data_IF_464767295128
#
_entry.id   IF_464767295128
#
_cell.length_a   1.000
_cell.length_b   1.000
_cell.length_c   1.000
_cell.angle_alpha   90.00
_cell.angle_beta   90.00
_cell.angle_gamma   90.00
#
_symmetry.space_group_name_H-M   'P 1'
#
loop_
_entity.id
_entity.type
_entity.pdbx_description
1 polymer ?
#
# COMPACT_ATOMS: atom_id res chain seq x y z
N UNK A 1 -17.17 60.44 -5.81
CA UNK A 1 -15.88 59.96 -6.00
C UNK A 1 -15.61 58.64 -5.79
N UNK A 2 -15.52 57.74 -6.88
CA UNK A 2 -15.32 55.75 -6.42
C UNK A 2 -14.49 55.47 -6.68
N UNK A 3 -13.93 54.75 -5.33
CA UNK A 3 -12.83 53.77 -5.85
C UNK A 3 -12.70 52.81 -6.12
N UNK A 4 -12.41 52.86 -7.46
CA UNK A 4 -12.16 51.34 -8.12
C UNK A 4 -11.15 50.62 -7.04
N UNK A 5 -11.24 49.31 -6.83
CA UNK A 5 -10.55 48.15 -6.40
C UNK A 5 -9.49 47.47 -7.77
N UNK A 6 -8.13 48.01 -7.54
CA UNK A 6 -7.44 46.98 -8.55
C UNK A 6 -7.58 45.97 -8.33
N UNK A 7 -8.05 44.76 -9.28
CA UNK A 7 -8.61 43.67 -9.58
C UNK A 7 -7.14 42.90 -9.79
N UNK A 8 -6.26 41.48 -9.16
CA UNK A 8 -5.37 41.28 -9.46
C UNK A 8 -5.42 40.62 -11.43
N UNK A 9 -4.73 41.05 -12.13
CA UNK A 9 -4.91 39.55 -13.22
C UNK A 9 -3.99 39.01 -12.98
N UNK A 10 -3.82 37.84 -13.02
CA UNK A 10 -3.16 36.56 -13.41
C UNK A 10 -3.11 35.91 -14.63
N UNK A 11 -1.82 36.03 -15.42
CA UNK A 11 -1.31 35.84 -16.94
C UNK A 11 -1.74 34.47 -16.42
N UNK A 12 -2.86 33.55 -16.69
CA UNK A 12 -3.09 32.19 -17.05
C UNK A 12 -2.31 32.15 -18.41
N UNK A 13 -1.21 31.38 -19.17
CA UNK A 13 -0.78 31.09 -19.99
C UNK A 13 -1.46 29.85 -20.69
N UNK A 14 -2.71 29.82 -21.33
CA UNK A 14 -3.41 28.46 -21.90
C UNK A 14 -2.49 27.63 -22.80
N UNK A 15 -2.54 26.69 -22.28
CA UNK A 15 -1.33 25.65 -23.47
C UNK A 15 -2.39 25.49 -25.04
N UNK A 16 -1.85 26.14 -25.80
CA UNK A 16 -2.28 26.00 -27.20
C UNK A 16 -2.21 24.52 -27.86
N UNK A 17 -1.92 23.02 -27.18
CA UNK A 17 -1.76 21.94 -27.83
C UNK A 17 -3.16 21.34 -27.58
N UNK A 18 -4.21 21.02 -29.30
CA UNK A 18 -5.17 20.28 -28.87
C UNK A 18 -4.64 18.71 -28.18
N UNK A 19 -5.84 18.53 -27.13
CA UNK A 19 -5.65 17.08 -26.38
C UNK A 19 -5.12 17.41 -25.39
N UNK A 20 -4.10 18.44 -24.83
CA UNK A 20 -3.62 18.71 -23.38
C UNK A 20 -4.78 19.02 -22.59
N UNK A 21 -5.39 18.04 -21.44
CA UNK A 21 -6.32 18.17 -20.25
C UNK A 21 -4.84 18.71 -19.27
N UNK A 22 -4.61 19.65 -19.45
CA UNK A 22 -3.78 20.38 -17.96
C UNK A 22 -5.03 20.48 -17.09
N UNK A 23 -5.16 20.16 -16.39
CA UNK A 23 -6.13 19.97 -15.36
C UNK A 23 -5.40 21.01 -14.09
N UNK A 24 -5.67 22.49 -13.76
CA UNK A 24 -5.40 23.78 -13.79
C UNK A 24 -6.18 23.17 -12.06
N UNK A 25 -4.95 22.46 -10.99
CA UNK A 25 -5.82 22.55 -9.77
C UNK A 25 -5.21 24.09 -9.27
N UNK A 26 -6.16 24.44 -8.91
CA UNK A 26 -6.24 25.92 -7.80
C UNK A 26 -5.98 25.55 -7.03
N UNK A 27 -5.75 26.01 -5.44
CA UNK A 27 -5.46 25.73 -4.51
C UNK A 27 -5.87 27.51 -3.75
N UNK A 28 -7.06 27.40 -4.04
CA UNK A 28 -7.84 29.10 -3.53
C UNK A 28 -7.48 29.75 -2.50
N UNK A 29 -7.39 28.25 -1.45
CA UNK A 29 -6.51 28.19 -0.43
C UNK A 29 -5.70 28.89 0.36
N UNK A 30 -4.97 29.19 -0.67
CA UNK A 30 -3.44 29.44 -0.41
C UNK A 30 -3.27 31.10 -0.29
N UNK A 31 -2.72 31.23 0.96
CA UNK A 31 -2.73 33.09 1.28
C UNK A 31 -1.43 32.96 1.96
N UNK A 32 -1.44 34.33 2.14
CA UNK A 32 0.23 35.37 2.21
C UNK A 32 1.22 35.35 1.15
N UNK A 33 1.95 35.96 1.24
CA UNK A 33 3.30 36.43 0.64
C UNK A 33 4.33 34.79 1.29
N UNK A 34 4.97 33.92 0.19
CA UNK A 34 5.73 33.26 0.70
C UNK A 34 7.22 33.12 -0.65
N UNK A 35 8.33 32.89 0.36
CA UNK A 35 9.45 33.03 -0.51
C UNK A 35 9.72 31.69 -1.37
N UNK A 36 9.40 30.71 -0.67
CA UNK A 36 9.34 29.19 -1.11
C UNK A 36 8.46 27.77 -0.35
N UNK A 37 8.03 27.15 -0.54
CA UNK A 37 7.98 26.70 -1.61
C UNK A 37 6.61 27.23 -2.41
N UNK A 38 6.37 27.23 -3.74
CA UNK A 38 5.90 27.70 -4.46
C UNK A 38 4.08 26.61 -4.51
N UNK A 39 2.67 26.89 -4.69
CA UNK A 39 1.72 26.28 -4.58
C UNK A 39 1.60 25.20 -5.50
N UNK A 40 1.55 23.71 -4.61
CA UNK A 40 1.82 22.53 -5.57
C UNK A 40 3.11 21.85 -5.66
N UNK A 41 3.76 22.46 -5.50
CA UNK A 41 5.25 21.85 -5.64
C UNK A 41 5.39 20.48 -5.33
N UNK A 42 6.40 19.78 -6.15
CA UNK A 42 6.18 18.23 -5.61
C UNK A 42 7.02 18.47 -5.51
N UNK A 43 7.35 16.95 -4.10
CA UNK A 43 8.65 16.65 -3.33
C UNK A 43 8.47 15.17 -3.35
N UNK A 44 9.65 14.57 -3.37
CA UNK A 44 9.93 12.71 -3.27
C UNK A 44 10.79 12.11 -2.21
N UNK A 45 9.62 11.65 -1.19
CA UNK A 45 10.81 10.65 -0.51
C UNK A 45 11.34 9.95 -1.40
N UNK A 46 12.60 9.52 -1.19
CA UNK A 46 13.66 8.94 -1.88
C UNK A 46 13.77 7.75 -1.96
N UNK A 47 14.16 7.05 -3.31
CA UNK A 47 14.12 5.25 -3.28
C UNK A 47 15.14 5.09 -1.94
N UNK A 48 15.49 5.74 -1.26
CA UNK A 48 15.95 5.15 -0.02
C UNK A 48 14.97 5.13 1.28
N UNK A 49 13.68 5.78 0.87
CA UNK A 49 12.69 6.25 2.04
C UNK A 49 12.89 7.04 3.00
N UNK A 50 13.68 8.13 2.61
CA UNK A 50 14.14 9.28 3.04
C UNK A 50 13.05 10.71 3.48
N UNK A 51 12.21 11.07 3.66
CA UNK A 51 11.72 12.23 3.86
C UNK A 51 12.28 13.39 3.08
N UNK A 52 11.75 14.46 2.16
CA UNK A 52 12.92 15.20 1.38
C UNK A 52 13.10 16.57 2.36
N UNK A 53 14.06 17.22 2.03
CA UNK A 53 14.35 19.07 2.71
C UNK A 53 12.88 19.62 1.83
N UNK A 54 12.27 20.27 2.46
CA UNK A 54 10.86 21.25 1.89
C UNK A 54 11.15 22.25 3.14
N UNK A 55 12.04 23.14 2.68
CA UNK A 55 11.76 24.44 3.33
C UNK A 55 10.55 25.60 2.97
N UNK A 56 9.87 25.56 3.92
CA UNK A 56 8.78 26.85 3.94
C UNK A 56 9.67 28.01 4.95
N UNK A 57 9.16 28.70 3.71
CA UNK A 57 9.40 30.27 4.19
C UNK A 57 8.46 31.36 4.03
N UNK A 58 8.60 32.06 4.41
CA UNK A 58 7.04 33.35 4.59
C UNK A 58 7.67 34.88 4.37
N UNK A 59 7.47 35.70 3.71
CA UNK A 59 7.96 37.05 3.33
C UNK A 59 6.76 37.88 4.91
N UNK A 60 6.73 38.28 5.23
CA UNK A 60 6.39 39.46 6.07
C UNK A 60 7.28 40.21 7.31
N UNK A 61 6.72 41.26 7.47
CA UNK A 61 7.48 42.27 8.40
C UNK A 61 6.88 41.94 9.99
N UNK A 62 6.11 41.17 10.66
CA UNK A 62 5.23 40.87 11.23
C UNK A 62 6.68 40.17 12.49
N UNK A 63 7.08 40.92 13.82
CA UNK A 63 7.91 40.10 14.35
C UNK A 63 7.22 38.82 14.70
N UNK A 64 8.47 37.83 15.20
CA UNK A 64 7.82 36.93 15.99
C UNK A 64 7.60 36.78 17.28
N UNK A 65 7.16 35.63 17.91
CA UNK A 65 7.59 34.38 17.25
C UNK A 65 6.08 34.35 16.50
N UNK A 66 6.93 32.87 15.22
CA UNK A 66 5.80 32.71 14.59
C UNK A 66 5.05 31.50 14.87
N UNK A 67 4.01 30.87 15.14
CA UNK A 67 2.90 29.83 14.88
C UNK A 67 2.92 28.90 13.72
N UNK A 68 3.61 28.14 13.49
CA UNK A 68 3.43 27.02 12.45
C UNK A 68 2.71 26.00 13.01
N UNK A 69 1.39 25.42 11.67
CA UNK A 69 1.04 24.18 11.71
C UNK A 69 1.49 23.63 10.58
N UNK A 70 1.62 22.02 10.74
CA UNK A 70 1.51 21.58 9.20
C UNK A 70 0.14 20.31 9.44
N UNK A 71 -0.27 19.84 8.49
CA UNK A 71 -1.13 18.64 8.12
C UNK A 71 -1.02 18.02 6.92
N UNK A 72 -0.59 16.87 7.01
CA UNK A 72 -0.45 15.45 5.61
C UNK A 72 -1.68 15.10 5.78
N UNK A 73 -2.17 14.87 4.66
CA UNK A 73 -3.02 14.46 4.51
C UNK A 73 -3.17 13.21 2.65
N UNK A 74 -3.18 11.77 2.49
CA UNK A 74 -3.46 11.09 1.87
C UNK A 74 -4.59 10.24 1.59
N UNK A 75 -5.42 10.07 0.61
CA UNK A 75 -6.93 9.52 0.18
C UNK A 75 -6.04 8.31 -0.78
N UNK A 76 -6.67 7.41 0.16
CA UNK A 76 -5.73 6.38 -0.57
C UNK A 76 -6.97 5.60 -2.25
N UNK A 77 -6.79 5.69 -2.73
CA UNK A 77 -7.67 5.22 -3.93
C UNK A 77 -7.21 3.53 -4.40
N UNK A 78 -7.76 2.87 -4.93
CA UNK A 78 -7.30 1.55 -5.58
C UNK A 78 -6.62 1.86 -6.45
N UNK A 79 -5.56 1.00 -6.76
CA UNK A 79 -4.99 1.04 -8.14
C UNK A 79 -5.04 -0.43 -8.61
N UNK A 80 -4.88 -1.19 -7.95
CA UNK A 80 -3.96 -2.44 -8.60
C UNK A 80 -2.74 -2.70 -8.51
N UNK A 81 -2.07 -3.10 -9.50
CA UNK A 81 -0.44 -3.11 -9.86
C UNK A 81 -0.75 -2.21 -11.54
N UNK A 82 -1.43 -2.14 -12.09
CA UNK A 82 -1.38 -1.42 -13.85
C UNK A 82 -0.82 -0.15 -13.67
N UNK A 83 -0.30 0.32 -14.11
CA UNK A 83 -0.30 1.84 -14.65
C UNK A 83 -1.69 2.49 -15.51
N UNK A 84 -2.44 2.66 -14.42
CA UNK A 84 -3.95 3.27 -14.58
C UNK A 84 -4.58 3.74 -13.65
N UNK A 85 -5.27 5.48 -13.84
CA UNK A 85 -6.10 5.91 -13.54
C UNK A 85 -6.30 5.19 -12.12
N UNK A 86 -6.66 5.67 -10.74
CA UNK A 86 -6.99 5.27 -9.52
C UNK A 86 -8.69 5.31 -10.15
N UNK A 87 -9.02 3.99 -9.08
CA UNK A 87 -10.48 3.51 -8.93
C UNK A 87 -11.15 4.31 -7.85
N UNK A 88 -11.66 3.67 -6.91
CA UNK A 88 -12.43 4.39 -5.38
C UNK A 88 -11.82 4.75 -4.20
N UNK A 89 -11.74 5.30 -3.74
CA UNK A 89 -11.34 5.52 -2.34
C UNK A 89 -11.62 4.62 -1.39
N UNK A 90 -10.39 4.10 -0.93
CA UNK A 90 -11.01 2.63 0.37
C UNK A 90 -10.20 3.47 1.68
N UNK A 91 -9.98 4.53 1.63
CA UNK A 91 -9.31 4.84 3.17
C UNK A 91 -8.57 6.84 3.15
N UNK A 92 -8.50 7.53 3.98
CA UNK A 92 -7.75 8.23 4.04
C UNK A 92 -7.35 8.86 5.34
N UNK A 93 -5.63 9.37 5.14
CA UNK A 93 -4.68 8.65 6.17
C UNK A 93 -3.86 10.14 6.03
N UNK A 94 -3.80 11.18 7.65
CA UNK A 94 -3.52 11.99 8.03
C UNK A 94 -2.60 12.33 8.99
N UNK A 95 -1.75 12.93 9.35
CA UNK A 95 -0.92 13.12 10.57
C UNK A 95 -0.99 15.02 10.54
N UNK A 96 -0.56 15.26 11.65
CA UNK A 96 -0.59 16.80 11.76
C UNK A 96 0.57 17.39 12.95
N UNK A 97 1.14 18.56 12.77
CA UNK A 97 1.82 19.09 14.22
C UNK A 97 1.24 20.27 13.85
N UNK A 98 2.30 20.88 15.38
CA UNK A 98 1.92 22.51 15.49
C UNK A 98 3.42 22.97 16.39
N UNK A 99 3.84 24.04 16.36
CA UNK A 99 5.04 24.04 17.19
C UNK A 99 5.15 25.90 17.01
N UNK A 100 5.88 26.85 17.58
CA UNK A 100 6.36 28.10 17.79
C UNK A 100 8.30 28.10 17.53
N UNK A 101 8.18 28.88 17.02
CA UNK A 101 9.83 29.57 16.23
C UNK A 101 10.06 30.81 16.22
N UNK A 102 10.96 31.68 16.53
CA UNK A 102 11.20 32.86 15.87
C UNK A 102 11.99 33.26 14.11
N UNK A 103 11.92 32.01 13.63
CA UNK A 103 12.74 31.86 12.27
C UNK A 103 11.30 32.15 11.47
N UNK A 104 11.83 32.91 10.58
CA UNK A 104 10.45 33.10 9.05
C UNK A 104 10.09 31.29 7.81
N UNK A 105 11.69 30.95 8.43
CA UNK A 105 11.79 29.55 7.80
C UNK A 105 11.65 28.53 8.65
N UNK A 106 10.91 27.06 7.78
CA UNK A 106 10.64 26.06 8.56
C UNK A 106 11.00 24.74 7.20
N UNK A 107 12.03 24.25 7.89
CA UNK A 107 12.03 22.55 6.71
C UNK A 107 11.52 21.76 7.54
N UNK A 108 10.29 21.01 6.91
CA UNK A 108 9.58 19.59 7.23
C UNK A 108 9.99 18.48 6.83
N UNK A 109 11.11 18.93 6.89
CA UNK A 109 12.19 17.42 7.08
C UNK A 109 12.33 17.03 8.79
N UNK A 110 11.51 18.20 9.19
CA UNK A 110 11.84 17.83 11.00
C UNK A 110 10.70 17.06 11.51
N UNK A 111 9.63 17.09 10.65
CA UNK A 111 8.59 16.04 10.82
C UNK A 111 8.99 14.77 11.03
N UNK A 112 10.32 14.27 10.43
CA UNK A 112 10.72 12.96 11.21
C UNK A 112 10.03 11.62 11.01
N UNK A 113 8.85 12.05 9.60
CA UNK A 113 7.97 11.06 9.08
C UNK A 113 8.38 10.45 7.69
N UNK A 114 8.11 9.08 7.34
CA UNK A 114 8.08 9.06 5.95
C UNK A 114 6.56 8.84 5.33
N UNK A 115 6.11 9.89 5.36
CA UNK A 115 4.80 10.16 5.04
C UNK A 115 4.36 10.44 3.64
N UNK A 116 3.54 10.66 2.60
CA UNK A 116 3.34 11.71 1.35
C UNK A 116 1.96 11.82 1.17
N UNK A 117 1.92 12.46 0.49
CA UNK A 117 0.14 12.88 0.29
C UNK A 117 0.61 14.60 -0.14
N UNK A 118 -0.55 15.45 0.33
CA UNK A 118 -1.02 17.02 0.29
C UNK A 118 -0.14 17.34 2.13
N UNK A 119 0.33 18.42 1.69
CA UNK A 119 1.19 18.89 2.75
C UNK A 119 0.63 20.27 2.92
N UNK A 120 -0.06 20.78 3.82
CA UNK A 120 -0.58 21.98 4.15
C UNK A 120 0.36 22.64 4.99
N UNK A 121 1.12 23.59 5.36
CA UNK A 121 1.47 24.31 6.11
C UNK A 121 0.72 25.64 6.37
N UNK A 122 0.68 26.34 7.78
CA UNK A 122 0.03 27.33 8.10
C UNK A 122 0.88 28.24 9.09
N UNK A 123 0.98 29.39 8.97
CA UNK A 123 1.70 30.47 9.89
C UNK A 123 1.05 31.09 9.82
N UNK A 124 0.96 31.45 11.60
CA UNK A 124 0.64 32.72 12.14
C UNK A 124 1.62 33.91 12.69
N UNK A 125 1.27 35.16 12.17
CA UNK A 125 2.69 35.91 12.50
C UNK A 125 1.79 37.28 12.73
N UNK A 126 1.85 37.64 14.19
CA UNK A 126 1.07 38.79 14.61
C UNK A 126 -0.79 38.57 13.76
N UNK A 127 -1.20 39.34 12.91
CA UNK A 127 -2.39 39.45 12.52
C UNK A 127 -2.42 38.43 10.98
N UNK A 128 -1.28 38.30 10.33
CA UNK A 128 -1.15 37.97 9.43
C UNK A 128 -1.36 36.34 9.02
N UNK A 129 -1.92 35.72 8.30
CA UNK A 129 -1.75 34.38 8.20
C UNK A 129 -1.50 34.10 6.88
N UNK A 130 -0.72 32.60 6.82
CA UNK A 130 -0.12 32.20 5.84
C UNK A 130 -0.67 30.72 5.50
N UNK A 131 -1.09 30.64 4.36
CA UNK A 131 -1.33 29.41 4.19
C UNK A 131 -0.64 28.53 2.52
N UNK A 132 0.29 27.79 2.35
CA UNK A 132 0.68 26.92 1.48
C UNK A 132 0.59 25.83 1.16
N UNK A 133 0.70 24.55 0.45
CA UNK A 133 0.19 23.51 0.10
C UNK A 133 1.07 23.14 -0.95
N UNK A 134 1.51 21.96 -0.87
CA UNK A 134 2.80 20.90 -1.79
C UNK A 134 2.00 19.76 -1.67
N UNK A 135 2.85 19.12 -2.41
CA UNK A 135 2.41 17.71 -2.93
C UNK A 135 3.87 16.52 -2.90
N UNK A 136 4.07 15.82 -1.72
CA UNK A 136 4.89 14.99 -1.12
C UNK A 136 4.14 13.35 -1.89
N UNK A 137 5.55 13.13 -2.55
CA UNK A 137 4.96 11.84 -3.80
C UNK A 137 6.28 10.72 -3.14
N UNK A 138 6.55 9.54 -3.98
CA UNK A 138 7.84 8.75 -3.61
C UNK A 138 8.21 8.15 -4.68
N UNK A 139 9.70 8.07 -4.54
CA UNK A 139 10.47 7.45 -5.77
C UNK A 139 10.89 5.81 -5.71
N UNK A 140 10.12 5.19 -6.71
CA UNK A 140 10.48 3.03 -6.50
C UNK A 140 11.65 2.96 -6.06
N UNK A 141 11.72 2.06 -4.96
CA UNK A 141 13.40 1.49 -5.40
C UNK A 141 13.45 0.36 -5.95
N UNK A 142 14.62 -0.05 -6.36
CA UNK A 142 15.11 -1.13 -7.42
C UNK A 142 14.66 -2.74 -6.85
N UNK A 143 13.94 -3.15 -7.62
CA UNK A 143 14.04 -4.52 -6.87
C UNK A 143 15.22 -5.14 -6.47
N UNK A 144 16.76 -5.08 -6.76
CA UNK A 144 17.65 -5.14 -6.10
C UNK A 144 17.85 -4.80 -5.00
N UNK A 145 17.31 -3.28 -4.46
CA UNK A 145 17.85 -2.67 -3.32
C UNK A 145 16.60 -3.21 -2.55
N UNK A 146 15.73 -3.78 -3.10
CA UNK A 146 14.05 -4.43 -2.32
C UNK A 146 15.09 -5.92 -1.77
N UNK A 147 15.88 -6.96 -2.69
CA UNK A 147 16.58 -8.03 -2.36
C UNK A 147 17.38 -7.80 -1.40
N UNK A 148 18.43 -7.02 -1.80
CA UNK A 148 19.49 -6.72 -1.17
C UNK A 148 19.07 -6.32 0.60
N UNK A 149 17.70 -5.57 1.24
CA UNK A 149 17.37 -5.47 2.42
C UNK A 149 16.17 -6.55 2.56
N UNK A 150 16.15 -7.21 2.06
CA UNK A 150 15.77 -8.59 2.51
C UNK A 150 16.70 -9.74 3.18
N UNK A 151 17.61 -9.87 2.29
CA UNK A 151 18.90 -10.57 2.37
C UNK A 151 19.55 -10.25 3.62
N UNK A 152 19.76 -8.62 4.03
CA UNK A 152 19.83 -8.57 5.15
C UNK A 152 19.85 -8.56 6.41
N UNK A 153 18.44 -9.05 5.93
CA UNK A 153 16.85 -9.34 7.58
C UNK A 153 17.22 -10.50 6.95
N UNK A 154 17.58 -11.89 6.38
CA UNK A 154 17.37 -12.67 6.56
C UNK A 154 16.29 -13.36 6.08
N UNK A 155 15.57 -12.32 5.68
CA UNK A 155 13.75 -12.86 5.26
C UNK A 155 13.63 -13.45 3.87
N UNK A 156 14.11 -14.36 3.07
CA UNK A 156 14.63 -14.94 1.36
C UNK A 156 13.14 -15.31 1.13
N UNK A 157 12.13 -16.45 2.42
CA UNK A 157 10.56 -16.37 2.17
C UNK A 157 9.91 -14.75 1.71
N UNK A 158 10.29 -14.04 2.03
CA UNK A 158 9.37 -12.82 1.55
C UNK A 158 9.29 -12.62 0.33
N UNK A 159 10.95 -12.74 -0.31
CA UNK A 159 11.20 -12.33 -1.49
C UNK A 159 10.36 -13.34 -2.75
N UNK A 160 9.76 -14.22 -2.82
CA UNK A 160 8.90 -15.08 -3.54
C UNK A 160 7.71 -14.45 -3.47
N UNK A 161 7.08 -13.91 -1.77
CA UNK A 161 5.71 -13.51 -1.74
C UNK A 161 5.95 -11.91 -2.47
N UNK A 162 7.19 -11.13 -2.07
CA UNK A 162 6.46 -9.71 -2.97
C UNK A 162 6.93 -9.75 -4.62
N UNK A 163 7.26 -11.17 -5.13
CA UNK A 163 7.53 -11.27 -6.17
C UNK A 163 5.92 -11.67 -7.08
N UNK A 164 5.53 -12.13 -6.27
CA UNK A 164 4.01 -12.58 -6.40
C UNK A 164 2.93 -11.57 -6.48
N UNK A 165 2.83 -10.39 -4.86
CA UNK A 165 1.80 -9.95 -4.57
C UNK A 165 2.25 -8.65 -5.23
N UNK A 166 3.05 -7.98 -5.66
CA UNK A 166 3.68 -6.83 -6.49
C UNK A 166 4.45 -6.75 -7.60
N UNK A 167 5.37 -7.77 -8.13
CA UNK A 167 6.70 -8.08 -8.25
C UNK A 167 7.61 -6.71 -7.64
N UNK A 168 7.53 -6.85 -6.95
CA UNK A 168 8.81 -5.47 -6.10
C UNK A 168 8.03 -4.47 -6.03
N UNK A 169 6.72 -4.00 -6.69
CA UNK A 169 6.16 -2.48 -6.96
C UNK A 169 5.61 -2.49 -5.67
N UNK A 170 6.25 -0.83 -5.19
CA UNK A 170 5.93 -0.15 -4.08
C UNK A 170 4.95 0.90 -4.46
N UNK A 171 5.19 1.81 -5.81
CA UNK A 171 4.46 2.45 -6.13
C UNK A 171 3.68 2.33 -7.82
N UNK A 172 2.65 3.08 -7.97
CA UNK A 172 2.57 3.53 -9.03
C UNK A 172 2.87 4.35 -9.68
N UNK A 173 3.62 4.17 -10.85
CA UNK A 173 4.80 4.83 -11.37
C UNK A 173 4.08 6.48 -12.20
N UNK A 174 3.08 6.17 -12.14
CA UNK A 174 2.54 7.17 -13.33
C UNK A 174 1.71 8.78 -12.27
N UNK A 175 1.49 8.32 -11.19
CA UNK A 175 1.46 9.03 -9.92
C UNK A 175 1.92 9.63 -8.97
N UNK A 176 3.13 8.31 -9.00
CA UNK A 176 4.46 8.30 -7.62
C UNK A 176 3.12 8.03 -5.97
N UNK A 177 2.37 7.66 -6.31
CA UNK A 177 1.74 6.96 -5.13
C UNK A 177 1.72 5.28 -4.77
N UNK A 178 1.74 5.13 -2.80
CA UNK A 178 1.67 3.64 -3.28
C UNK A 178 0.77 2.74 -3.77
N UNK A 179 0.74 1.47 -4.09
CA UNK A 179 -0.41 0.56 -4.97
C UNK A 179 -1.00 0.35 -3.43
N UNK A 180 -2.01 0.43 -3.80
CA UNK A 180 -3.48 0.33 -3.00
C UNK A 180 -4.17 -0.69 -3.67
N UNK A 181 -4.64 -2.01 -3.39
CA UNK A 181 -5.57 -2.97 -3.60
C UNK A 181 -6.76 -2.67 -3.21
N UNK A 182 -7.72 -3.75 -4.02
CA UNK A 182 -9.17 -3.40 -3.86
C UNK A 182 -9.83 -3.54 -2.19
N UNK A 183 -9.05 -4.60 -1.91
CA UNK A 183 -9.39 -5.13 -0.38
C UNK A 183 -8.10 -4.74 0.43
N UNK A 184 -7.89 -3.21 -0.02
CA UNK A 184 -6.99 -2.53 0.84
C UNK A 184 -5.31 -2.82 1.42
N UNK A 185 -5.07 -3.62 0.73
CA UNK A 185 -3.41 -4.13 0.37
C UNK A 185 -2.84 -2.68 0.27
N UNK A 186 -1.66 -2.66 1.46
CA UNK A 186 -0.69 -1.52 0.75
C UNK A 186 0.63 -2.06 0.51
N UNK A 187 1.24 -0.86 -0.63
CA UNK A 187 3.04 -1.11 -1.06
C UNK A 187 2.80 -2.47 -1.19
N UNK A 188 4.32 -2.59 -1.35
CA UNK A 188 5.01 -3.71 -2.34
C UNK A 188 4.35 -5.36 -1.00
N UNK A 189 4.34 -5.66 0.12
CA UNK A 189 4.23 -6.32 0.42
C UNK A 189 2.04 -6.73 0.35
N UNK A 190 1.22 -5.61 0.37
CA UNK A 190 0.06 -5.50 0.15
C UNK A 190 -0.41 -6.22 1.67
N UNK A 191 -0.15 -5.12 2.33
CA UNK A 191 -0.29 -5.54 3.77
C UNK A 191 -1.65 -4.56 4.06
N UNK A 192 -2.85 -6.30 4.66
CA UNK A 192 -3.83 -5.63 5.03
C UNK A 192 -4.34 -5.61 6.16
N UNK A 193 -4.47 -6.54 6.81
CA UNK A 193 -4.71 -6.73 7.92
C UNK A 193 -3.72 -7.17 9.49
N UNK A 194 -3.29 -6.27 10.18
CA UNK A 194 -4.31 -4.56 10.63
C UNK A 194 -4.28 -4.09 9.52
N UNK A 195 -4.95 -2.76 9.74
CA UNK A 195 -3.99 -1.79 8.31
C UNK A 195 -3.05 -0.91 8.97
N UNK A 196 -2.42 -1.28 7.92
CA UNK A 196 -0.74 -0.54 8.22
C UNK A 196 -0.94 0.85 8.75
N UNK A 197 -0.13 1.50 9.42
CA UNK A 197 0.12 3.13 9.77
C UNK A 197 0.83 3.33 8.46
N UNK A 198 0.55 4.81 8.58
CA UNK A 198 0.54 5.65 7.89
C UNK A 198 2.31 5.84 7.18
N UNK A 199 3.08 5.71 7.59
CA UNK A 199 4.30 5.73 7.76
C UNK A 199 4.75 4.11 7.00
N UNK A 200 4.36 3.33 7.24
CA UNK A 200 4.46 1.69 6.61
C UNK A 200 3.63 1.66 5.36
N UNK A 201 2.52 2.54 4.99
CA UNK A 201 2.23 2.84 3.39
C UNK A 201 3.40 3.69 3.00
N UNK A 202 3.77 4.34 2.77
CA UNK A 202 4.74 5.52 2.22
C UNK A 202 5.95 4.87 2.29
N UNK A 203 6.45 4.54 2.81
CA UNK A 203 8.03 4.07 3.55
C UNK A 203 8.42 2.28 2.97
N UNK A 204 8.34 2.39 1.68
CA UNK A 204 8.87 1.22 1.29
C UNK A 204 9.68 0.06 2.21
N UNK A 205 10.60 0.82 3.22
CA UNK A 205 11.22 -0.19 4.23
C UNK A 205 10.22 -0.71 5.12
N UNK A 206 9.31 0.23 5.46
CA UNK A 206 8.57 0.15 7.23
C UNK A 206 7.57 -1.26 6.54
N UNK A 207 7.50 -0.86 5.37
CA UNK A 207 5.98 -1.46 4.22
C UNK A 207 6.99 -3.04 4.77
N UNK A 208 7.99 -2.94 4.07
CA UNK A 208 8.64 -4.53 4.47
C UNK A 208 9.34 -5.21 6.07
N UNK A 209 9.56 -3.96 6.75
CA UNK A 209 9.67 -4.68 8.06
C UNK A 209 8.22 -5.45 8.49
N UNK A 210 7.48 -3.90 8.66
CA UNK A 210 6.26 -4.92 8.88
C UNK A 210 5.52 -6.62 7.90
N UNK A 211 5.64 -6.60 7.12
CA UNK A 211 5.89 -7.87 6.62
C UNK A 211 6.83 -8.98 6.90
N UNK A 212 8.29 -8.37 6.98
CA UNK A 212 8.84 -9.65 7.68
C UNK A 212 8.69 -9.67 9.21
N UNK A 213 7.95 -9.01 9.98
CA UNK A 213 7.38 -9.56 11.26
C UNK A 213 5.97 -10.21 11.43
N UNK A 214 5.13 -10.04 9.93
CA UNK A 214 4.07 -10.93 9.40
C UNK A 214 4.32 -12.14 9.05
N UNK A 215 5.33 -12.61 8.30
CA UNK A 215 5.87 -13.81 7.73
C UNK A 215 6.63 -14.92 9.36
N UNK A 216 7.34 -13.87 9.84
CA UNK A 216 7.78 -14.77 11.81
C UNK A 216 6.69 -15.20 11.69
N UNK A 217 5.63 -14.22 12.53
CA UNK A 217 4.72 -14.19 12.95
C UNK A 217 3.47 -16.09 12.98
N UNK A 218 3.58 -15.70 11.21
CA UNK A 218 2.88 -16.81 10.22
C UNK A 218 3.95 -17.94 10.32
N UNK A 219 5.35 -18.03 10.32
CA UNK A 219 6.09 -19.22 10.80
C UNK A 219 6.43 -19.91 11.34
N UNK A 220 5.87 -19.26 12.96
CA UNK A 220 4.99 -19.89 14.14
C UNK A 220 4.83 -20.28 14.23
N UNK A 221 2.97 -19.69 13.88
CA UNK A 221 1.97 -20.51 13.44
C UNK A 221 2.04 -22.07 12.64
N UNK A 222 2.91 -22.04 11.82
CA UNK A 222 3.23 -23.15 11.10
C UNK A 222 4.15 -24.19 11.62
N UNK A 223 5.02 -23.62 12.72
CA UNK A 223 5.88 -24.90 13.46
C UNK A 223 4.84 -25.29 14.56
N UNK A 224 3.64 -24.09 15.48
CA UNK A 224 3.01 -24.55 15.86
C UNK A 224 1.82 -25.99 15.68
N UNK A 225 1.65 -25.66 14.47
CA UNK A 225 0.74 -26.94 13.33
C UNK A 225 1.10 -28.04 13.45
N UNK A 226 2.69 -27.78 12.61
CA UNK A 226 3.37 -29.33 12.10
C UNK A 226 4.01 -30.18 13.12
N UNK A 227 4.49 -29.17 14.36
CA UNK A 227 5.18 -29.98 15.65
C UNK A 227 3.87 -30.56 16.36
N UNK A 228 2.76 -30.24 15.83
CA UNK A 228 1.55 -31.02 16.65
C UNK A 228 1.51 -32.88 16.60
N UNK A 229 1.64 -33.36 15.59
CA UNK A 229 2.41 -35.01 15.25
C UNK A 229 3.71 -35.17 15.04
N UNK A 230 5.05 -34.57 15.29
CA UNK A 230 6.16 -34.84 15.21
C UNK A 230 7.18 -33.88 14.47
N UNK A 231 7.87 -34.77 13.30
CA UNK A 231 9.08 -33.77 12.64
C UNK A 231 8.43 -33.56 11.56
N UNK A 232 9.14 -32.62 10.80
CA UNK A 232 8.62 -31.68 9.60
C UNK A 232 9.74 -30.99 8.99
N UNK A 233 10.22 -31.28 7.63
CA UNK A 233 11.03 -30.67 7.08
C UNK A 233 11.13 -28.86 6.53
N UNK A 234 11.99 -28.76 6.40
CA UNK A 234 12.30 -27.03 6.14
C UNK A 234 10.84 -26.37 5.15
N UNK A 235 11.28 -27.66 3.85
CA UNK A 235 10.39 -27.22 2.98
C UNK A 235 8.94 -26.95 3.36
N UNK A 236 8.08 -27.95 4.10
CA UNK A 236 7.39 -28.05 4.84
C UNK A 236 6.50 -26.76 5.49
N UNK A 237 7.35 -26.23 6.26
CA UNK A 237 7.87 -25.20 7.23
C UNK A 237 7.13 -23.85 6.16
N UNK A 238 8.81 -24.16 5.20
CA UNK A 238 8.36 -23.07 3.99
C UNK A 238 7.27 -22.90 3.53
N UNK A 239 6.86 -23.82 3.03
CA UNK A 239 5.68 -23.79 2.18
C UNK A 239 4.37 -23.99 2.94
N UNK A 240 4.12 -24.45 4.48
CA UNK A 240 3.28 -23.79 5.24
C UNK A 240 2.68 -22.62 5.70
N UNK A 241 3.89 -22.00 5.82
CA UNK A 241 4.47 -20.25 5.98
C UNK A 241 3.63 -19.52 4.75
N UNK A 242 3.90 -20.16 3.38
CA UNK A 242 3.60 -19.53 1.95
C UNK A 242 2.11 -19.53 2.47
N UNK A 243 1.58 -20.98 3.02
CA UNK A 243 -0.09 -20.90 3.01
C UNK A 243 -0.79 -19.51 3.40
N UNK A 244 -0.06 -19.56 4.59
CA UNK A 244 -0.79 -19.32 6.03
C UNK A 244 -0.95 -17.50 5.82
N UNK A 245 0.06 -17.02 4.67
CA UNK A 245 0.27 -15.75 4.39
C UNK A 245 -1.32 -14.98 3.66
N UNK A 246 -1.85 -15.84 2.94
CA UNK A 246 -2.64 -16.04 1.70
C UNK A 246 -4.21 -16.77 2.66
N UNK A 247 -3.69 -17.61 3.49
CA UNK A 247 -4.72 -17.69 4.68
C UNK A 247 -5.05 -19.12 4.56
N UNK A 248 -5.31 -19.89 5.77
CA UNK A 248 -4.87 -21.39 5.72
C UNK A 248 -3.72 -21.90 5.95
N UNK A 249 -3.90 -23.63 6.47
CA UNK A 249 -3.02 -24.45 6.56
C UNK A 249 -2.91 -25.43 5.17
N UNK A 250 -1.59 -25.44 4.85
CA UNK A 250 -1.20 -26.26 3.81
C UNK A 250 -1.16 -28.11 3.93
N UNK A 251 -0.69 -28.03 4.89
CA UNK A 251 -0.88 -29.64 5.85
C UNK A 251 -1.94 -30.05 6.36
N UNK A 252 -2.59 -31.01 5.92
CA UNK A 252 -3.26 -31.93 6.85
C UNK A 252 -2.54 -33.24 7.24
N UNK A 253 -2.95 -33.58 8.57
CA UNK A 253 -2.36 -35.16 9.24
C UNK A 253 -3.23 -36.14 8.54
N UNK A 254 -2.86 -36.95 7.98
CA UNK A 254 -3.77 -38.14 7.64
C UNK A 254 -3.48 -39.17 8.52
N UNK A 255 -4.60 -39.89 9.26
CA UNK A 255 -4.11 -41.07 10.43
C UNK A 255 -4.19 -42.44 9.53
N UNK A 256 -4.88 -41.98 8.76
CA UNK A 256 -4.83 -43.12 7.37
C UNK A 256 -5.66 -42.83 5.81
N UNK A 257 -5.11 -43.64 5.01
CA UNK A 257 -5.01 -44.72 4.90
C UNK A 257 -3.25 -45.14 5.09
N UNK A 258 -2.80 -44.60 4.88
CA UNK A 258 -1.22 -44.61 5.67
C UNK A 258 -1.55 -43.44 6.78
N UNK A 259 -0.94 -44.38 8.34
CA UNK A 259 -1.06 -43.70 9.46
C UNK A 259 0.96 -43.06 9.19
N UNK A 260 0.46 -41.52 9.98
CA UNK A 260 1.70 -40.88 10.47
C UNK A 260 2.41 -39.73 9.57
N UNK A 261 1.63 -39.15 8.66
CA UNK A 261 1.96 -38.25 7.56
C UNK A 261 1.51 -37.00 7.61
N UNK A 262 2.12 -35.87 7.02
CA UNK A 262 1.70 -34.63 6.74
C UNK A 262 1.60 -34.48 5.06
N UNK A 263 0.11 -34.18 4.98
CA UNK A 263 0.03 -34.57 3.13
C UNK A 263 -0.93 -33.39 2.60
N UNK A 264 -0.77 -32.74 1.77
CA UNK A 264 -1.65 -31.74 1.44
C UNK A 264 -2.67 -31.75 1.30
N UNK A 265 -3.87 -30.37 1.75
CA UNK A 265 -4.83 -31.14 2.14
C UNK A 265 -5.57 -31.13 0.58
N UNK A 266 -6.08 -32.32 0.72
CA UNK A 266 -7.02 -32.87 -0.60
C UNK A 266 -8.14 -32.20 -0.94
N UNK A 267 -8.92 -32.18 0.43
CA UNK A 267 -10.35 -31.38 0.23
C UNK A 267 -10.03 -29.76 -0.52
N UNK A 268 -9.21 -29.38 -0.88
CA UNK A 268 -8.86 -27.99 -1.49
C UNK A 268 -8.29 -28.82 -3.18
N UNK A 269 -9.71 -28.40 -4.17
CA UNK A 269 -9.17 -28.38 -5.09
C UNK A 269 -8.81 -26.65 -5.83
N UNK A 270 -7.90 -26.98 -6.72
CA UNK A 270 -7.70 -25.44 -6.92
C UNK A 270 -7.99 -25.28 -8.28
N UNK A 271 -8.22 -24.12 -8.26
CA UNK A 271 -8.84 -23.34 -9.81
C UNK A 271 -6.94 -23.00 -10.16
N UNK A 272 -6.47 -23.84 -11.46
CA UNK A 272 -4.94 -23.31 -12.42
C UNK A 272 -4.87 -22.56 -12.72
N UNK A 273 -5.95 -21.76 -13.20
CA UNK A 273 -5.52 -20.53 -14.21
C UNK A 273 -5.75 -19.34 -13.28
N UNK A 274 -5.96 -19.68 -11.80
CA UNK A 274 -5.97 -18.74 -10.96
C UNK A 274 -4.80 -19.20 -10.12
N UNK A 275 -4.48 -17.77 -9.25
CA UNK A 275 -3.17 -17.72 -8.64
C UNK A 275 -3.54 -18.10 -6.80
N UNK A 276 -4.78 -18.29 -6.29
CA UNK A 276 -5.09 -18.56 -5.08
C UNK A 276 -7.10 -18.80 -4.93
N UNK A 277 -7.37 -19.41 -5.89
CA UNK A 277 -8.62 -19.60 -5.83
C UNK A 277 -8.96 -21.09 -5.88
N UNK A 278 -9.83 -21.62 -4.99
CA UNK A 278 -10.30 -23.16 -5.14
C UNK A 278 -11.41 -23.45 -4.23
N UNK A 279 -11.57 -24.71 -4.27
CA UNK A 279 -13.22 -24.83 -3.44
C UNK A 279 -12.68 -26.10 -2.72
N UNK A 280 -13.31 -26.22 -1.57
CA UNK A 280 -13.72 -27.44 -0.89
C UNK A 280 -14.47 -28.19 -1.41
N UNK A 281 -14.19 -29.46 -1.91
CA UNK A 281 -14.56 -31.08 -2.52
C UNK A 281 -15.56 -31.75 -1.17
N UNK A 282 -15.43 -31.44 -0.25
CA UNK A 282 -15.95 -31.77 0.92
C UNK A 282 -17.64 -30.80 0.74
N UNK A 283 -17.93 -29.97 0.71
CA UNK A 283 -19.07 -29.76 0.40
C UNK A 283 -19.81 -30.41 -0.51
N UNK A 284 -21.45 -30.33 -0.18
CA UNK A 284 -21.90 -31.04 -1.09
C UNK A 284 -22.20 -30.92 -2.25
N UNK A 285 -22.25 -29.28 -2.90
CA UNK A 285 -22.00 -28.29 -3.94
C UNK A 285 -21.07 -28.56 -4.96
N UNK A 286 -19.82 -28.91 -4.25
CA UNK A 286 -18.74 -29.19 -5.38
C UNK A 286 -17.90 -30.33 -5.43
N UNK A 287 -18.82 -31.51 -4.82
CA UNK A 287 -18.65 -33.08 -4.55
C UNK A 287 -18.53 -33.49 -5.91
N UNK A 288 -17.57 -34.43 -6.30
CA UNK A 288 -17.48 -35.27 -7.41
C UNK A 288 -17.68 -34.37 -8.88
N UNK A 289 -17.09 -33.34 -8.33
CA UNK A 289 -17.25 -32.23 -9.96
C UNK A 289 -15.65 -32.18 -10.14
N UNK A 290 -15.46 -31.63 -11.75
CA UNK A 290 -14.01 -31.01 -12.26
C UNK A 290 -13.63 -29.80 -11.69
N UNK A 291 -12.44 -29.63 -11.95
CA UNK A 291 -12.02 -28.11 -11.92
C UNK A 291 -12.68 -27.16 -13.28
N UNK A 292 -12.63 -27.81 -14.33
CA UNK A 292 -13.62 -27.30 -15.31
C UNK A 292 -15.01 -26.56 -14.84
N UNK A 293 -15.68 -27.89 -14.36
CA UNK A 293 -17.35 -27.65 -14.18
C UNK A 293 -17.07 -26.31 -13.07
N UNK A 294 -16.18 -26.57 -12.08
CA UNK A 294 -16.15 -25.59 -10.64
C UNK A 294 -16.36 -24.34 -11.75
N UNK A 295 -15.36 -23.97 -12.11
CA UNK A 295 -14.41 -22.77 -13.08
C UNK A 295 -15.97 -22.59 -13.85
N UNK A 296 -16.63 -22.60 -14.61
CA UNK A 296 -16.98 -22.62 -15.83
C UNK A 296 -18.52 -22.06 -14.67
N UNK A 297 -18.60 -22.49 -13.82
CA UNK A 297 -20.28 -22.14 -12.46
C UNK A 297 -19.77 -20.84 -12.24
N UNK A 298 -18.31 -20.46 -12.28
CA UNK A 298 -18.05 -19.60 -10.92
C UNK A 298 -17.03 -18.51 -11.40
N UNK A 299 -16.86 -18.75 -12.27
CA UNK A 299 -15.36 -17.53 -13.21
C UNK A 299 -15.65 -16.20 -13.04
N UNK A 300 -17.47 -15.88 -13.45
CA UNK A 300 -17.80 -14.72 -13.98
C UNK A 300 -18.30 -14.11 -12.35
N UNK A 301 -18.24 -14.92 -11.23
CA UNK A 301 -18.21 -14.01 -9.76
C UNK A 301 -16.94 -13.83 -9.08
N UNK A 302 -15.84 -14.43 -9.98
CA UNK A 302 -14.41 -13.60 -9.23
C UNK A 302 -14.13 -12.40 -8.90
N UNK A 303 -14.74 -11.99 -10.06
CA UNK A 303 -14.65 -10.00 -9.75
C UNK A 303 -15.57 -9.14 -9.01
N UNK A 304 -15.98 -9.97 -8.10
CA UNK A 304 -17.12 -9.77 -7.13
C UNK A 304 -16.03 -10.32 -5.65
N UNK A 305 -15.37 -10.34 -5.80
CA UNK A 305 -14.31 -11.05 -4.48
C UNK A 305 -15.56 -11.69 -3.60
N UNK A 306 -15.13 -11.44 -2.04
CA UNK A 306 -16.04 -11.94 -1.31
C UNK A 306 -17.72 -11.68 -1.30
N UNK A 307 -18.20 -11.22 -1.96
CA UNK A 307 -19.44 -10.83 -2.58
C UNK A 307 -19.69 -12.05 -3.33
N UNK A 308 -19.31 -12.43 -4.44
CA UNK A 308 -19.33 -13.71 -5.25
C UNK A 308 -19.23 -15.12 -4.43
N UNK A 309 -18.47 -14.90 -3.38
CA UNK A 309 -18.84 -16.03 -2.51
C UNK A 309 -20.22 -15.94 -2.11
N UNK A 310 -20.63 -17.29 -3.01
CA UNK A 310 -22.51 -17.18 -2.40
C UNK A 310 -22.35 -19.14 -2.25
N UNK A 311 -23.63 -19.65 -1.80
CA UNK A 311 -24.07 -20.98 -1.58
C UNK A 311 -24.04 -21.55 -3.27
N UNK A 312 -24.38 -20.62 -4.26
CA UNK A 312 -24.62 -21.16 -5.74
C UNK A 312 -22.76 -21.31 -5.88
N UNK A 313 -22.51 -20.25 -5.79
CA UNK A 313 -21.08 -20.07 -6.05
C UNK A 313 -19.67 -20.15 -5.01
N UNK A 314 -19.90 -21.18 -4.21
CA UNK A 314 -18.87 -21.82 -2.82
C UNK A 314 -17.58 -21.67 -3.60
N UNK A 315 -16.96 -21.00 -4.03
CA UNK A 315 -15.09 -20.89 -4.35
C UNK A 315 -15.11 -20.15 -3.32
N UNK A 316 -13.50 -20.06 -2.68
CA UNK A 316 -12.84 -19.58 -1.64
C UNK A 316 -11.39 -18.90 -1.89
N UNK A 317 -11.08 -17.84 -1.65
CA UNK A 317 -9.45 -17.86 -1.27
C UNK A 317 -8.75 -18.50 -0.80
N UNK A 318 -7.85 -19.98 -1.33
CA UNK A 318 -7.06 -20.39 -0.41
C UNK A 318 -5.38 -20.47 -0.67
N UNK A 319 -4.84 -20.53 0.83
CA UNK A 319 -3.99 -20.54 0.94
C UNK A 319 -3.25 -21.99 0.34
N UNK A 320 -3.45 -22.68 0.42
CA UNK A 320 -3.42 -24.22 -0.33
C UNK A 320 -2.80 -23.65 -1.63
N UNK A 321 -3.93 -23.42 -2.26
CA UNK A 321 -3.79 -22.83 -4.06
C UNK A 321 -2.50 -21.53 -4.33
N UNK A 322 -2.88 -21.42 -3.06
CA UNK A 322 -1.64 -19.92 -3.34
C UNK A 322 -0.65 -20.42 -2.87
N UNK A 323 0.01 -21.49 -2.12
CA UNK A 323 1.19 -22.18 -2.07
C UNK A 323 1.64 -22.78 -3.08
N UNK A 324 0.85 -23.88 -3.87
CA UNK A 324 0.95 -24.33 -4.89
C UNK A 324 0.79 -23.61 -6.32
N UNK A 325 0.66 -22.62 -6.19
CA UNK A 325 0.95 -21.34 -7.12
C UNK A 325 2.22 -20.99 -7.46
N UNK A 326 2.84 -20.36 -6.13
CA UNK A 326 4.20 -19.64 -6.20
C UNK A 326 5.17 -20.73 -6.30
N UNK A 327 5.09 -22.02 -5.81
CA UNK A 327 5.79 -22.85 -5.37
C UNK A 327 6.02 -24.06 -7.25
N UNK A 328 4.88 -23.91 -7.90
CA UNK A 328 5.09 -24.21 -8.64
C UNK A 328 4.74 -25.72 -9.31
N UNK A 329 3.88 -26.82 -7.72
CA UNK A 329 3.36 -28.06 -7.19
C UNK A 329 2.04 -28.43 -8.30
#
# INVERSE_FOLDING_TARGET
>A
MTTHKKGHKTAGATNKTKNSLVKVVVKPDDAGEWVKPNTLDKFYIDDEANFPTIVFEIKTDAPGPYKWSWAMSWDAHVSGLREKARGKKVATFSDRGDFTQAGKSWDAKTINKVIGGTLTVTVEAGEEKFRRTVTVLAQQPSAEKIKAYLAARKASALEKLLAQESRFKHLILADSEPVVAGDSGYGAAQLTKPIPQYQQIWSWKENIDAAIKLIDDKKQIAKDWLSRHGTYTQDMLDTETISLWNGGHYYQWYATPAPGRWDRDKKILCDTKTGNIGWDTSAEANKDTTENDLRDRDKDEYNKMKKGQTKEHPWTYSGVCYADHILGN
#
